data_IF_557036894165
#
_entry.id   IF_557036894165
#
_cell.length_a   1.000
_cell.length_b   1.000
_cell.length_c   1.000
_cell.angle_alpha   90.00
_cell.angle_beta   90.00
_cell.angle_gamma   90.00
#
_symmetry.space_group_name_H-M   'P 1'
#
loop_
_entity.id
_entity.type
_entity.pdbx_description
1 polymer ?
#
# COMPACT_ATOMS: atom_id res chain seq x y z
N UNK A 1 -5.32 9.16 -16.26
CA UNK A 1 -4.06 9.63 -14.94
C UNK A 1 -4.19 11.37 -14.79
N UNK A 2 -3.94 11.39 -13.26
CA UNK A 2 -3.60 13.13 -12.68
C UNK A 2 -2.24 13.70 -13.40
N UNK A 3 -1.15 12.68 -13.19
CA UNK A 3 -0.12 13.53 -14.07
C UNK A 3 0.02 14.04 -14.95
N UNK A 4 -0.82 13.39 -15.88
CA UNK A 4 -0.61 13.29 -17.80
C UNK A 4 -1.77 14.74 -17.56
N UNK A 5 -2.64 15.30 -16.51
CA UNK A 5 -3.63 16.39 -16.61
C UNK A 5 -2.60 17.54 -16.36
N UNK A 6 -2.05 17.25 -15.31
CA UNK A 6 -0.45 18.18 -14.52
C UNK A 6 0.21 18.65 -15.59
N UNK A 7 0.52 17.80 -16.76
CA UNK A 7 1.66 18.17 -17.45
C UNK A 7 0.82 18.69 -18.85
N UNK A 8 -0.58 18.70 -19.50
CA UNK A 8 -1.30 19.23 -20.03
C UNK A 8 -1.72 20.76 -20.12
N UNK A 9 -1.53 21.00 -18.31
CA UNK A 9 -1.86 22.10 -17.83
C UNK A 9 -0.23 22.58 -17.82
N UNK A 10 0.98 22.43 -17.87
CA UNK A 10 2.08 22.99 -17.88
C UNK A 10 2.54 22.97 -16.49
N UNK A 11 2.00 22.47 -15.58
CA UNK A 11 2.89 22.49 -14.15
C UNK A 11 3.93 21.00 -13.93
N UNK A 12 3.80 20.60 -15.33
CA UNK A 12 5.03 19.24 -15.03
C UNK A 12 5.66 19.17 -16.68
N UNK A 13 6.47 19.19 -16.73
CA UNK A 13 7.39 19.05 -18.54
C UNK A 13 7.88 17.48 -18.43
N UNK A 14 7.80 17.33 -19.28
CA UNK A 14 8.77 15.51 -20.03
C UNK A 14 10.10 16.22 -19.93
N UNK A 15 10.86 15.03 -19.55
CA UNK A 15 12.60 15.23 -19.55
C UNK A 15 13.41 14.58 -20.72
N UNK A 16 14.08 14.97 -21.12
CA UNK A 16 15.22 14.53 -22.48
C UNK A 16 16.18 13.70 -21.93
N UNK A 17 15.50 11.97 -21.53
CA UNK A 17 17.04 11.03 -21.16
C UNK A 17 17.55 10.06 -22.32
N UNK A 18 19.03 10.32 -22.37
CA UNK A 18 19.26 9.51 -23.21
C UNK A 18 19.27 7.79 -22.86
N UNK A 19 18.63 7.50 -23.66
CA UNK A 19 18.88 5.37 -23.85
C UNK A 19 19.25 5.09 -24.64
N UNK A 20 19.67 3.97 -24.62
CA UNK A 20 21.03 3.40 -25.51
C UNK A 20 19.92 2.03 -26.32
N UNK A 21 18.91 2.46 -27.58
CA UNK A 21 18.61 1.71 -28.18
C UNK A 21 19.64 0.65 -28.72
N UNK A 22 19.21 -1.12 -29.28
CA UNK A 22 19.65 -2.09 -29.96
C UNK A 22 20.54 -2.69 -29.33
N UNK A 23 20.44 -2.77 -28.07
CA UNK A 23 21.95 -3.60 -27.42
C UNK A 23 21.28 -5.20 -27.17
N UNK A 24 21.94 -5.70 -28.13
CA UNK A 24 21.68 -7.35 -27.54
C UNK A 24 21.65 -7.51 -25.84
N UNK A 25 20.78 -8.87 -26.04
CA UNK A 25 19.93 -9.24 -24.31
C UNK A 25 21.34 -9.12 -23.87
N UNK A 26 21.58 -8.58 -22.15
CA UNK A 26 22.59 -8.89 -21.79
C UNK A 26 22.61 -9.80 -20.75
N UNK A 27 23.81 -11.12 -20.26
CA UNK A 27 23.64 -11.85 -19.63
C UNK A 27 22.88 -12.28 -18.12
N UNK A 28 22.69 -10.77 -17.61
CA UNK A 28 21.95 -10.13 -16.38
C UNK A 28 20.50 -10.29 -16.42
N UNK A 29 19.90 -9.71 -17.51
CA UNK A 29 18.69 -9.66 -18.30
C UNK A 29 18.09 -11.07 -18.62
N UNK A 30 19.43 -11.89 -19.25
CA UNK A 30 18.91 -13.57 -19.33
C UNK A 30 18.64 -14.20 -17.82
N UNK A 31 19.71 -14.12 -17.35
CA UNK A 31 19.68 -14.89 -15.95
C UNK A 31 18.23 -14.70 -14.87
N UNK A 32 18.34 -13.16 -15.44
CA UNK A 32 17.06 -13.04 -14.26
C UNK A 32 15.73 -13.11 -15.13
N UNK A 33 15.54 -13.08 -16.25
CA UNK A 33 14.10 -14.06 -16.63
C UNK A 33 13.70 -14.94 -16.68
N UNK A 34 15.26 -15.82 -16.80
CA UNK A 34 15.21 -17.34 -16.71
C UNK A 34 14.83 -17.80 -15.00
N UNK A 35 15.83 -17.36 -14.19
CA UNK A 35 15.49 -17.06 -12.53
C UNK A 35 14.26 -16.69 -12.21
N UNK A 36 13.26 -15.75 -12.54
CA UNK A 36 12.01 -15.04 -11.79
C UNK A 36 10.66 -16.19 -13.00
N UNK A 37 10.98 -16.62 -14.17
CA UNK A 37 10.33 -17.21 -14.77
C UNK A 37 10.37 -18.67 -14.28
N UNK A 38 11.50 -19.34 -13.40
CA UNK A 38 11.73 -20.65 -13.08
C UNK A 38 10.92 -20.71 -11.78
N UNK A 39 11.05 -19.52 -10.82
CA UNK A 39 10.96 -19.29 -9.54
C UNK A 39 9.12 -19.47 -9.68
N UNK A 40 8.46 -18.68 -10.44
CA UNK A 40 7.12 -18.48 -10.97
C UNK A 40 6.50 -20.08 -11.14
N UNK A 41 7.06 -20.55 -12.43
CA UNK A 41 6.55 -21.75 -12.78
C UNK A 41 6.63 -22.73 -11.77
N UNK A 42 8.06 -23.06 -10.85
CA UNK A 42 7.53 -24.06 -9.87
C UNK A 42 7.28 -23.59 -8.41
N UNK A 43 6.41 -22.37 -8.48
CA UNK A 43 5.05 -22.42 -7.50
C UNK A 43 3.99 -22.67 -7.87
N UNK A 44 3.71 -22.07 -9.20
CA UNK A 44 2.46 -22.05 -9.85
C UNK A 44 2.28 -22.68 -9.98
N UNK A 45 2.77 -23.79 -10.58
CA UNK A 45 2.28 -25.52 -11.50
C UNK A 45 1.78 -26.47 -9.71
N UNK A 46 2.81 -25.81 -9.06
CA UNK A 46 2.42 -26.96 -7.77
C UNK A 46 1.43 -26.17 -6.96
N UNK A 47 0.87 -25.10 -7.21
CA UNK A 47 -0.23 -24.69 -6.59
C UNK A 47 -1.11 -25.15 -7.37
N UNK A 48 -1.23 -25.08 -9.25
CA UNK A 48 -2.36 -26.23 -9.38
C UNK A 48 -2.56 -27.41 -9.18
N UNK A 49 -1.34 -28.17 -9.06
CA UNK A 49 -1.74 -29.62 -8.10
C UNK A 49 -2.21 -29.96 -6.75
N UNK A 50 -1.56 -28.75 -5.79
CA UNK A 50 -1.81 -28.54 -4.85
C UNK A 50 -2.81 -27.65 -4.51
N UNK A 51 -3.91 -27.35 -4.43
CA UNK A 51 -4.70 -26.32 -3.70
C UNK A 51 -5.01 -26.08 -3.11
N UNK A 52 -5.42 -27.36 -2.47
CA UNK A 52 -5.55 -27.71 -1.34
C UNK A 52 -4.74 -27.01 -0.48
N UNK A 53 -3.27 -27.38 -0.19
CA UNK A 53 -2.67 -27.04 0.09
C UNK A 53 -2.17 -25.45 0.72
N UNK A 54 -2.07 -24.63 -0.81
CA UNK A 54 -2.09 -23.39 -0.95
C UNK A 54 -3.24 -22.49 -0.35
N UNK A 55 -4.07 -23.24 0.32
CA UNK A 55 -5.57 -22.48 0.70
C UNK A 55 -5.30 -22.67 1.56
N UNK A 56 -4.91 -23.92 2.75
CA UNK A 56 -4.47 -24.10 4.00
C UNK A 56 -3.72 -23.57 4.48
N UNK A 57 -2.73 -22.97 3.92
CA UNK A 57 -1.72 -22.37 4.84
C UNK A 57 -0.59 -21.62 3.69
N UNK A 58 -1.16 -20.64 3.12
CA UNK A 58 -0.75 -20.14 1.55
C UNK A 58 0.85 -19.41 1.83
N UNK A 59 0.76 -18.81 3.46
CA UNK A 59 2.37 -18.59 4.04
C UNK A 59 3.89 -19.48 3.85
N UNK A 60 3.02 -20.83 4.21
CA UNK A 60 3.59 -22.09 4.46
C UNK A 60 4.13 -22.57 3.21
N UNK A 61 3.39 -22.38 2.25
CA UNK A 61 3.45 -23.20 0.88
C UNK A 61 3.79 -22.09 0.17
N UNK A 62 4.38 -20.86 -0.09
CA UNK A 62 5.09 -20.03 -0.27
C UNK A 62 6.26 -20.12 -0.21
N UNK A 63 6.56 -20.44 0.64
CA UNK A 63 8.24 -20.63 1.46
C UNK A 63 9.25 -21.86 1.61
N UNK A 64 8.26 -22.86 1.18
CA UNK A 64 8.52 -24.05 1.72
C UNK A 64 9.54 -24.59 0.14
N UNK A 65 10.34 -25.34 0.35
CA UNK A 65 11.32 -26.05 -0.75
C UNK A 65 10.42 -26.84 -1.77
N UNK A 66 8.99 -27.05 -1.35
CA UNK A 66 8.43 -27.59 -2.29
C UNK A 66 7.86 -26.68 -3.79
N UNK A 67 7.75 -27.65 -4.71
CA UNK A 67 7.52 -26.66 -6.07
C UNK A 67 7.73 -27.87 -7.28
N UNK A 68 7.14 -27.45 -8.36
CA UNK A 68 7.31 -28.61 -9.77
C UNK A 68 8.46 -27.75 -10.20
N UNK A 69 9.51 -28.79 -10.76
CA UNK A 69 10.33 -28.94 -11.48
C UNK A 69 10.32 -28.38 -12.85
N UNK A 70 9.43 -29.40 -13.46
CA UNK A 70 8.94 -29.26 -14.93
C UNK A 70 8.33 -27.92 -15.04
N UNK A 71 7.39 -27.05 -13.78
CA UNK A 71 6.47 -26.37 -14.49
C UNK A 71 7.53 -25.46 -14.39
N UNK A 72 8.45 -25.18 -13.25
CA UNK A 72 9.89 -23.97 -13.65
C UNK A 72 10.27 -24.25 -14.85
N UNK A 73 11.14 -25.45 -14.93
CA UNK A 73 11.75 -25.16 -17.17
C UNK A 73 10.93 -24.88 -17.86
N UNK A 74 9.47 -25.10 -17.82
CA UNK A 74 8.57 -25.08 -19.14
C UNK A 74 8.23 -23.35 -18.95
N UNK A 75 8.00 -22.99 -17.73
CA UNK A 75 7.74 -21.34 -17.45
C UNK A 75 9.04 -20.28 -17.63
N UNK A 76 10.42 -20.89 -17.52
CA UNK A 76 11.41 -19.62 -17.43
C UNK A 76 11.96 -19.95 -19.23
N UNK A 77 11.77 -21.33 -20.00
CA UNK A 77 11.97 -21.29 -21.04
C UNK A 77 10.77 -20.35 -21.85
N UNK A 78 9.84 -20.39 -21.75
CA UNK A 78 8.74 -19.22 -22.02
C UNK A 78 9.19 -17.82 -22.19
N UNK A 79 9.65 -17.58 -20.70
CA UNK A 79 10.03 -16.04 -20.44
C UNK A 79 11.42 -16.26 -21.01
N UNK A 80 12.08 -16.58 -21.48
CA UNK A 80 13.24 -16.54 -22.12
C UNK A 80 12.88 -16.15 -23.52
N UNK A 81 12.35 -17.11 -24.28
CA UNK A 81 11.60 -16.98 -25.74
C UNK A 81 11.29 -15.64 -26.08
N UNK A 82 9.95 -15.03 -25.01
CA UNK A 82 9.42 -13.78 -24.97
C UNK A 82 10.04 -13.01 -24.97
N UNK A 83 11.08 -12.71 -24.53
CA UNK A 83 12.33 -11.83 -23.25
C UNK A 83 13.67 -11.75 -24.75
N UNK A 84 13.63 -13.05 -25.94
CA UNK A 84 14.71 -13.18 -26.52
C UNK A 84 13.75 -12.60 -27.60
N UNK A 85 12.37 -12.81 -28.22
CA UNK A 85 11.81 -12.23 -29.20
C UNK A 85 11.44 -10.82 -29.32
N UNK A 86 11.03 -10.26 -28.25
CA UNK A 86 11.01 -8.92 -27.54
C UNK A 86 12.48 -8.06 -28.35
N UNK A 87 13.52 -8.88 -27.50
CA UNK A 87 14.91 -8.24 -28.07
C UNK A 87 15.64 -8.20 -29.35
N UNK A 88 15.12 -9.72 -30.27
CA UNK A 88 15.34 -9.64 -31.75
C UNK A 88 14.64 -8.24 -32.58
N UNK A 89 13.30 -7.61 -31.79
CA UNK A 89 12.92 -6.72 -32.55
C UNK A 89 13.76 -5.31 -32.67
N UNK A 90 14.19 -5.32 -31.47
CA UNK A 90 14.49 -4.04 -31.05
C UNK A 90 15.82 -3.94 -31.26
N UNK A 91 16.98 -4.97 -32.00
CA UNK A 91 18.70 -5.42 -31.96
C UNK A 91 18.81 -4.13 -32.73
N UNK A 92 20.16 -3.22 -32.87
CA UNK A 92 20.65 -2.94 -34.13
C UNK A 92 21.65 -3.34 -34.53
N UNK A 93 22.72 -3.64 -35.46
CA UNK A 93 23.65 -3.32 -35.78
C UNK A 93 24.77 -3.03 -34.55
N UNK A 94 24.50 -1.71 -34.57
CA UNK A 94 25.30 -0.77 -33.62
C UNK A 94 24.01 -0.05 -32.35
N UNK A 95 24.57 -0.65 -31.35
CA UNK A 95 23.50 0.09 -30.24
C UNK A 95 23.82 1.84 -30.37
N UNK A 96 22.74 2.74 -30.51
CA UNK A 96 22.83 4.08 -30.80
C UNK A 96 21.99 4.87 -29.37
N UNK A 97 22.55 5.37 -29.15
CA UNK A 97 22.28 6.63 -27.89
C UNK A 97 20.99 7.60 -28.78
N UNK A 98 19.83 7.53 -28.33
CA UNK A 98 18.92 8.52 -28.79
C UNK A 98 18.37 9.30 -27.63
N UNK A 99 18.05 10.11 -28.00
CA UNK A 99 17.40 11.15 -27.01
C UNK A 99 15.92 10.68 -26.95
N UNK A 100 15.29 10.32 -25.77
CA UNK A 100 13.57 9.64 -25.63
C UNK A 100 13.12 10.74 -24.99
N UNK A 101 12.51 11.46 -25.08
CA UNK A 101 11.36 12.56 -24.57
C UNK A 101 10.17 11.48 -23.47
N UNK A 102 10.81 11.54 -22.10
CA UNK A 102 10.08 10.61 -21.19
C UNK A 102 9.23 11.67 -20.27
N UNK A 103 8.20 11.17 -20.27
CA UNK A 103 6.94 12.09 -19.95
C UNK A 103 6.55 11.47 -18.41
N UNK A 104 5.81 12.43 -17.80
CA UNK A 104 5.43 12.16 -16.02
C UNK A 104 4.73 11.09 -15.87
N UNK A 105 3.62 11.09 -16.17
CA UNK A 105 2.51 9.94 -16.53
C UNK A 105 3.38 8.66 -16.74
N UNK A 106 3.84 8.26 -18.23
CA UNK A 106 4.96 7.17 -18.13
C UNK A 106 5.49 6.56 -16.97
N UNK A 107 6.04 7.33 -15.54
CA UNK A 107 6.43 7.07 -14.72
C UNK A 107 6.32 6.61 -13.36
N UNK A 108 4.65 6.59 -13.33
CA UNK A 108 3.71 6.01 -12.52
C UNK A 108 3.85 4.92 -11.99
N UNK A 109 4.27 3.91 -13.01
CA UNK A 109 3.87 2.68 -12.81
C UNK A 109 5.32 2.21 -11.98
N UNK A 110 6.76 3.08 -12.16
CA UNK A 110 7.99 3.01 -11.92
C UNK A 110 7.72 3.62 -10.58
N UNK A 111 7.40 4.51 -10.15
CA UNK A 111 6.95 5.11 -8.61
C UNK A 111 6.48 4.43 -7.85
N UNK A 112 5.06 3.63 -8.57
CA UNK A 112 4.39 2.89 -7.13
C UNK A 112 5.41 1.78 -7.55
N UNK A 113 6.13 1.03 -8.17
CA UNK A 113 6.69 -0.27 -7.87
C UNK A 113 8.21 0.11 -6.95
N UNK A 114 8.49 1.31 -7.21
CA UNK A 114 10.17 1.51 -6.18
C UNK A 114 8.31 2.27 -4.70
N UNK A 115 7.51 2.41 -4.75
CA UNK A 115 7.24 2.88 -3.59
C UNK A 115 6.94 1.69 -2.61
N UNK A 116 6.18 0.69 -3.54
CA UNK A 116 6.05 -0.45 -3.00
C UNK A 116 7.28 -1.33 -2.41
N UNK A 117 8.23 -1.79 -3.31
CA UNK A 117 9.39 -2.11 -2.87
C UNK A 117 10.14 -1.65 -1.91
N UNK A 118 10.17 -0.47 -1.74
CA UNK A 118 11.19 0.55 -0.70
C UNK A 118 10.39 0.34 0.61
N UNK A 119 8.84 0.62 0.58
CA UNK A 119 8.03 0.49 1.54
C UNK A 119 8.17 -0.87 2.43
N UNK A 120 7.85 -1.72 1.52
CA UNK A 120 8.14 -3.51 2.47
C UNK A 120 9.18 -3.62 3.12
N UNK A 121 10.42 -3.15 1.85
CA UNK A 121 12.00 -3.59 2.35
C UNK A 121 12.29 -2.51 3.75
N UNK A 122 11.64 -1.31 3.77
CA UNK A 122 11.66 -0.49 5.11
C UNK A 122 10.73 -0.70 6.13
N UNK A 123 9.62 -1.59 6.23
CA UNK A 123 8.89 -1.99 7.14
C UNK A 123 9.54 -3.03 7.45
N UNK A 124 10.20 -3.80 7.31
CA UNK A 124 10.54 -4.78 7.67
C UNK A 124 12.12 -4.16 8.46
N UNK A 125 12.89 -3.61 7.86
CA UNK A 125 14.29 -3.36 8.14
C UNK A 125 13.51 -2.52 9.44
N UNK A 126 12.68 -1.41 10.17
CA UNK A 126 12.42 -0.64 11.06
C UNK A 126 11.66 -2.05 11.82
N UNK A 127 10.82 -2.86 11.30
CA UNK A 127 10.39 -3.77 12.60
C UNK A 127 11.42 -4.55 13.27
N UNK A 128 12.88 -4.73 12.57
CA UNK A 128 13.60 -5.62 13.57
C UNK A 128 14.84 -4.93 14.19
N UNK A 129 14.44 -3.54 13.78
CA UNK A 129 15.13 -2.31 14.81
C UNK A 129 14.32 -2.06 15.84
N UNK A 130 13.25 -2.09 16.06
CA UNK A 130 12.02 -1.80 16.88
C UNK A 130 11.97 -3.58 17.80
N UNK A 131 12.56 -4.60 17.13
CA UNK A 131 12.39 -6.16 18.03
C UNK A 131 14.00 -6.54 17.70
N UNK A 132 15.23 -5.86 18.58
CA UNK A 132 16.52 -6.40 18.08
C UNK A 132 16.94 -7.29 18.73
N UNK A 133 16.26 -7.62 20.35
CA UNK A 133 16.47 -8.98 20.53
C UNK A 133 15.90 -10.01 19.78
N UNK A 134 15.21 -10.17 19.69
CA UNK A 134 13.99 -10.98 18.89
C UNK A 134 14.80 -11.35 16.76
N UNK A 135 15.04 -9.91 16.84
CA UNK A 135 16.03 -10.36 15.39
C UNK A 135 17.55 -10.81 15.12
N UNK A 136 17.98 -10.57 16.58
CA UNK A 136 19.64 -11.40 17.03
C UNK A 136 19.44 -12.57 17.34
N UNK A 137 17.86 -13.40 18.03
CA UNK A 137 18.17 -14.74 18.34
C UNK A 137 17.58 -15.37 16.80
N UNK A 138 16.69 -15.01 15.69
CA UNK A 138 17.01 -15.67 14.98
C UNK A 138 16.74 -14.85 13.51
N UNK A 139 18.13 -14.27 13.05
CA UNK A 139 17.68 -13.25 11.95
C UNK A 139 17.53 -13.71 10.55
N UNK A 140 17.81 -14.81 10.47
CA UNK A 140 17.34 -15.42 9.11
C UNK A 140 15.61 -15.41 8.92
N UNK A 141 15.07 -16.33 10.19
CA UNK A 141 13.81 -16.70 10.08
C UNK A 141 12.98 -15.06 10.44
N UNK A 142 13.43 -14.12 11.11
CA UNK A 142 12.95 -12.64 10.88
C UNK A 142 12.25 -12.08 10.16
N UNK A 143 13.97 -12.04 9.06
CA UNK A 143 14.31 -11.70 7.34
C UNK A 143 13.05 -12.02 6.72
N UNK A 144 13.40 -13.80 6.64
CA UNK A 144 11.98 -14.36 5.96
C UNK A 144 10.52 -14.02 6.13
N UNK A 145 9.96 -13.87 7.32
CA UNK A 145 9.01 -14.20 7.86
C UNK A 145 7.67 -12.35 7.29
N UNK A 146 7.24 -13.46 6.83
CA UNK A 146 5.88 -12.72 5.83
C UNK A 146 5.33 -11.34 7.54
N UNK A 147 5.43 -11.77 8.23
CA UNK A 147 4.67 -11.27 9.84
C UNK A 147 6.04 -10.37 10.28
N UNK A 148 5.84 -9.05 11.06
CA UNK A 148 6.20 -8.02 12.02
C UNK A 148 6.98 -6.77 10.10
N UNK A 149 6.06 -6.54 10.15
CA UNK A 149 5.86 -4.97 9.40
C UNK A 149 5.63 -3.49 10.01
N UNK A 150 6.39 -2.75 10.51
CA UNK A 150 6.01 -1.32 11.14
C UNK A 150 6.07 -0.73 9.94
N UNK A 151 4.95 0.06 10.36
CA UNK A 151 4.04 1.01 9.14
C UNK A 151 4.95 2.27 8.84
N UNK A 152 5.45 2.78 10.10
CA UNK A 152 6.23 3.87 9.91
C UNK A 152 7.77 3.78 9.05
N UNK A 153 8.59 3.08 8.61
CA UNK A 153 9.32 1.82 8.30
C UNK A 153 8.84 2.10 6.69
N UNK A 154 7.55 2.08 6.78
CA UNK A 154 7.31 1.34 5.35
C UNK A 154 7.07 3.20 4.57
N UNK A 155 6.45 3.47 5.23
CA UNK A 155 6.16 5.15 5.03
C UNK A 155 7.18 6.54 5.01
N UNK A 156 8.26 5.69 5.71
CA UNK A 156 10.03 6.67 5.41
C UNK A 156 10.31 6.27 4.11
N UNK A 157 10.56 4.68 4.06
CA UNK A 157 11.81 4.48 3.04
C UNK A 157 11.04 4.54 1.90
N UNK A 158 9.60 4.48 1.81
CA UNK A 158 8.36 4.64 0.54
C UNK A 158 8.84 6.01 0.20
N UNK A 159 8.13 6.77 0.66
CA UNK A 159 8.13 8.29 0.60
C UNK A 159 9.68 8.83 0.23
N UNK A 160 11.29 8.36 0.77
CA UNK A 160 12.48 8.80 0.49
C UNK A 160 12.72 8.39 -0.85
N UNK A 161 12.11 7.33 -1.39
CA UNK A 161 12.52 6.73 -2.47
C UNK A 161 11.85 7.14 -3.64
N UNK A 162 10.58 7.19 -3.55
CA UNK A 162 9.95 8.28 -4.53
C UNK A 162 10.28 9.72 -4.62
N UNK A 163 10.07 10.45 -3.70
CA UNK A 163 10.75 11.90 -3.67
C UNK A 163 12.44 11.74 -4.57
N UNK A 164 13.73 10.37 -3.99
CA UNK A 164 14.48 10.42 -4.88
C UNK A 164 14.18 10.20 -6.09
N UNK A 165 13.63 9.10 -6.82
CA UNK A 165 13.18 8.97 -8.25
C UNK A 165 12.44 10.14 -9.07
N UNK A 166 11.66 10.73 -8.26
CA UNK A 166 11.14 12.13 -9.04
C UNK A 166 12.03 12.99 -9.27
N UNK A 167 12.57 12.95 -8.24
CA UNK A 167 14.18 14.41 -8.41
C UNK A 167 15.11 13.75 -9.54
N UNK A 168 15.19 12.19 -9.90
CA UNK A 168 16.14 12.37 -11.14
C UNK A 168 15.31 12.38 -12.29
N UNK A 169 14.03 12.57 -12.58
CA UNK A 169 13.84 12.88 -13.57
C UNK A 169 12.92 14.48 -13.61
N UNK A 170 13.49 15.42 -12.86
CA UNK A 170 12.71 16.94 -12.14
C UNK A 170 11.44 16.66 -12.55
N UNK A 171 10.28 15.78 -11.78
CA UNK A 171 9.29 16.50 -11.49
C UNK A 171 9.28 17.02 -10.49
N UNK A 172 8.56 18.14 -10.74
CA UNK A 172 8.37 18.97 -9.07
C UNK A 172 7.39 18.09 -7.92
N UNK A 173 8.25 18.12 -7.17
CA UNK A 173 7.99 16.75 -5.85
C UNK A 173 6.18 17.58 -5.29
N UNK A 174 6.01 19.56 -5.01
CA UNK A 174 4.64 19.51 -4.75
C UNK A 174 3.37 19.42 -6.10
N UNK A 175 3.61 19.18 -6.87
CA UNK A 175 2.46 18.45 -7.98
C UNK A 175 2.63 17.35 -7.76
N UNK A 176 3.72 16.54 -7.72
CA UNK A 176 3.32 15.08 -7.25
C UNK A 176 2.76 14.59 -6.19
N UNK A 177 2.82 15.37 -4.85
CA UNK A 177 2.43 14.46 -3.72
C UNK A 177 0.53 15.36 -3.47
N UNK A 178 0.54 16.45 -4.24
CA UNK A 178 -1.35 16.88 -4.63
C UNK A 178 -1.50 15.50 -5.66
N UNK A 179 -0.97 14.93 -6.56
CA UNK A 179 -1.45 14.10 -7.55
C UNK A 179 -1.77 12.61 -6.26
N UNK A 180 -0.74 12.36 -5.71
CA UNK A 180 -1.14 11.46 -4.80
C UNK A 180 -1.94 10.98 -3.63
N UNK A 181 -2.51 12.74 -3.28
CA UNK A 181 -3.10 12.80 -2.12
C UNK A 181 -4.69 11.64 -2.31
N UNK A 182 -5.05 11.89 -3.28
CA UNK A 182 -6.38 11.33 -3.21
C UNK A 182 -6.07 10.09 -3.57
N UNK A 183 -4.87 9.27 -4.49
CA UNK A 183 -4.69 8.04 -3.97
C UNK A 183 -4.50 7.46 -3.26
N UNK A 184 -3.64 7.53 -2.37
CA UNK A 184 -3.17 7.68 -0.92
C UNK A 184 -4.46 7.26 0.49
N UNK A 185 -5.62 8.35 0.07
CA UNK A 185 -6.94 8.20 0.92
C UNK A 185 -7.25 7.03 0.29
N UNK A 186 -7.31 6.82 -1.27
CA UNK A 186 -8.04 5.24 -1.59
C UNK A 186 -6.90 4.21 -0.87
N UNK A 187 -6.22 4.22 -1.29
CA UNK A 187 -5.16 3.00 -0.83
C UNK A 187 -5.36 2.94 0.43
N UNK A 188 -5.33 3.45 1.54
CA UNK A 188 -5.91 3.61 3.22
C UNK A 188 -7.14 3.19 2.85
N UNK A 189 -8.66 3.22 2.57
CA UNK A 189 -9.65 2.68 2.57
C UNK A 189 -9.38 1.33 1.65
N UNK A 190 -9.10 0.94 0.90
CA UNK A 190 -8.79 -0.74 0.60
C UNK A 190 -8.19 -1.77 0.91
N UNK A 191 -7.36 -0.89 2.21
CA UNK A 191 -6.35 -1.41 3.31
C UNK A 191 -7.15 -2.04 4.28
N UNK A 192 -8.42 -0.91 4.38
CA UNK A 192 -9.37 -1.19 5.76
C UNK A 192 -10.02 -1.88 5.34
N UNK A 193 -10.36 -2.47 3.92
CA UNK A 193 -11.44 -3.47 3.50
C UNK A 193 -10.79 -4.97 3.99
N UNK A 194 -9.47 -5.02 3.91
CA UNK A 194 -8.82 -5.98 4.13
C UNK A 194 -9.08 -6.23 5.78
N UNK A 195 -8.81 -5.09 6.57
CA UNK A 195 -9.03 -5.42 7.79
C UNK A 195 -10.73 -5.72 8.67
N UNK A 196 -11.28 -5.16 7.69
CA UNK A 196 -12.45 -5.52 7.60
C UNK A 196 -12.93 -6.67 7.47
N UNK A 197 -12.43 -7.49 6.63
CA UNK A 197 -12.55 -8.84 6.11
C UNK A 197 -12.20 -10.06 7.10
N UNK A 198 -10.68 -9.64 7.51
CA UNK A 198 -10.01 -10.53 8.04
C UNK A 198 -9.82 -10.45 9.84
N UNK A 199 -10.73 -9.58 10.17
CA UNK A 199 -10.83 -9.24 11.77
C UNK A 199 -9.44 -9.15 12.45
N UNK A 200 -8.74 -8.54 12.05
CA UNK A 200 -6.88 -8.40 12.62
C UNK A 200 -6.80 -7.84 14.08
N UNK A 201 -8.23 -7.68 14.20
CA UNK A 201 -7.87 -6.79 15.98
C UNK A 201 -8.39 -5.19 15.24
N UNK A 202 -8.23 -4.79 14.58
CA UNK A 202 -8.66 -3.12 13.58
C UNK A 202 -10.05 -2.74 14.46
N UNK A 203 -10.82 -3.17 15.12
CA UNK A 203 -12.10 -3.19 15.43
C UNK A 203 -12.33 -2.31 16.85
N UNK A 204 -13.84 -1.78 16.82
CA UNK A 204 -13.94 -0.64 18.03
C UNK A 204 -13.93 -1.36 19.97
N UNK A 205 -14.68 -0.50 20.77
CA UNK A 205 -15.35 -0.72 21.91
C UNK A 205 -16.68 -1.85 21.29
N UNK A 206 -16.85 -2.02 22.55
CA UNK A 206 -17.94 -2.98 22.68
C UNK A 206 -19.33 -2.33 22.21
N UNK A 207 -20.23 -2.22 21.32
CA UNK A 207 -21.21 -1.77 21.20
C UNK A 207 -22.40 -2.83 21.34
N UNK A 208 -22.95 -2.56 22.65
CA UNK A 208 -24.69 -2.95 22.94
C UNK A 208 -25.33 -2.04 22.71
N UNK A 209 -25.69 -1.26 22.49
CA UNK A 209 -26.93 -0.27 22.19
C UNK A 209 -27.39 -0.74 20.27
N UNK A 210 -28.69 -0.61 20.47
CA UNK A 210 -29.62 -1.06 19.27
C UNK A 210 -29.51 -0.55 18.20
N UNK A 211 -29.09 -1.12 17.03
CA UNK A 211 -29.48 -0.27 15.88
C UNK A 211 -30.61 0.76 15.80
N UNK A 212 -30.51 1.83 15.47
CA UNK A 212 -31.06 3.25 15.34
C UNK A 212 -32.46 2.65 14.36
N UNK A 213 -33.50 3.00 14.41
CA UNK A 213 -34.91 2.63 13.48
C UNK A 213 -34.25 3.25 11.83
N UNK A 214 -34.36 4.40 11.77
CA UNK A 214 -33.92 5.21 10.69
C UNK A 214 -32.79 4.43 9.89
N UNK A 215 -31.76 3.53 10.62
CA UNK A 215 -30.62 2.55 9.69
C UNK A 215 -31.25 0.99 9.56
N UNK A 216 -32.44 0.90 10.11
CA UNK A 216 -33.18 -0.11 9.72
C UNK A 216 -33.02 -1.16 8.54
N UNK A 217 -33.16 -0.28 6.90
CA UNK A 217 -32.51 -0.36 5.92
C UNK A 217 -30.73 -0.84 5.59
N UNK A 218 -29.85 -0.95 6.69
CA UNK A 218 -28.70 -1.17 6.26
C UNK A 218 -28.70 -2.65 7.27
N UNK A 219 -27.54 -3.32 6.67
CA UNK A 219 -27.33 -4.97 7.09
C UNK A 219 -26.75 -4.56 9.37
N UNK A 220 -27.26 -5.34 9.69
CA UNK A 220 -26.55 -4.85 11.39
C UNK A 220 -25.08 -5.30 11.73
N UNK A 221 -24.40 -5.63 10.67
CA UNK A 221 -22.39 -6.05 10.98
C UNK A 221 -22.26 -4.83 10.23
N UNK A 222 -23.28 -3.81 9.89
CA UNK A 222 -22.18 -2.30 9.94
C UNK A 222 -22.73 -1.07 11.15
N UNK A 223 -23.05 -1.84 11.88
CA UNK A 223 -23.39 -1.04 13.18
C UNK A 223 -22.55 -1.37 14.47
N UNK A 224 -22.87 -2.98 14.72
CA UNK A 224 -22.75 -3.88 15.39
C UNK A 224 -21.94 -5.31 14.92
N UNK A 225 -20.27 -5.75 15.15
CA UNK A 225 -20.26 -6.90 14.39
C UNK A 225 -19.24 -7.37 15.54
N UNK A 226 -19.78 -9.20 15.47
CA UNK A 226 -18.34 -9.72 16.28
C UNK A 226 -17.54 -10.73 15.37
N UNK A 227 -16.74 -10.01 14.23
CA UNK A 227 -15.92 -10.66 13.66
C UNK A 227 -15.84 -12.12 13.64
N UNK A 228 -16.67 -13.21 13.56
CA UNK A 228 -16.79 -14.40 12.97
C UNK A 228 -15.19 -14.82 12.16
N UNK A 229 -14.67 -16.11 12.58
CA UNK A 229 -13.23 -16.49 12.47
C UNK A 229 -12.26 -15.60 12.16
N UNK A 230 -11.98 -14.50 12.99
CA UNK A 230 -11.00 -13.50 13.18
C UNK A 230 -9.94 -14.00 13.04
N UNK A 231 -8.65 -13.62 12.56
CA UNK A 231 -7.45 -14.10 11.73
C UNK A 231 -6.64 -14.64 13.33
N UNK A 232 -6.61 -13.63 14.34
CA UNK A 232 -6.31 -13.17 15.87
C UNK A 232 -6.52 -14.68 16.78
N UNK A 233 -7.95 -15.42 16.58
CA UNK A 233 -8.50 -15.94 17.23
C UNK A 233 -9.30 -15.37 19.09
N UNK A 234 -9.41 -14.08 18.52
CA UNK A 234 -10.03 -13.81 19.54
C UNK A 234 -11.31 -13.99 19.83
N UNK A 235 -11.86 -14.12 21.65
CA UNK A 235 -13.19 -13.98 21.86
C UNK A 235 -13.58 -15.32 22.32
N UNK A 236 -14.51 -15.80 21.70
CA UNK A 236 -14.89 -16.90 22.23
C UNK A 236 -15.61 -18.09 21.32
N UNK A 237 -15.49 -19.80 21.36
CA UNK A 237 -15.24 -20.40 20.24
C UNK A 237 -16.03 -20.44 19.48
N UNK A 238 -16.73 -20.73 18.46
CA UNK A 238 -18.16 -21.13 17.73
C UNK A 238 -18.46 -22.28 17.59
N UNK A 239 -19.63 -22.10 18.25
CA UNK A 239 -20.21 -23.63 18.38
C UNK A 239 -20.35 -24.75 16.77
N UNK A 240 -19.67 -25.86 17.18
CA UNK A 240 -19.61 -26.61 15.49
C UNK A 240 -18.47 -26.17 14.88
N UNK A 241 -17.56 -25.46 15.23
CA UNK A 241 -16.65 -24.85 14.00
C UNK A 241 -15.41 -25.91 14.82
N UNK A 242 -14.97 -26.20 13.68
CA UNK A 242 -13.81 -26.86 14.06
C UNK A 242 -12.34 -26.67 12.90
N UNK A 243 -11.16 -26.34 13.66
CA UNK A 243 -10.30 -26.14 12.17
C UNK A 243 -9.28 -24.55 12.87
N UNK A 244 -9.57 -24.05 12.17
CA UNK A 244 -8.48 -22.81 12.46
C UNK A 244 -9.69 -21.39 11.92
N UNK A 245 -9.32 -20.45 12.39
CA UNK A 245 -10.03 -19.46 12.77
C UNK A 245 -11.64 -19.93 13.33
N UNK A 246 -11.94 -20.47 14.34
CA UNK A 246 -13.39 -20.85 14.81
C UNK A 246 -13.48 -20.00 16.42
N UNK A 247 -13.15 -19.00 15.98
CA UNK A 247 -13.34 -18.17 17.31
C UNK A 247 -13.97 -16.78 16.58
N UNK A 248 -15.33 -15.93 17.73
CA UNK A 248 -15.51 -14.83 17.39
C UNK A 248 -15.60 -13.72 18.88
N UNK A 249 -15.71 -12.90 18.67
CA UNK A 249 -16.28 -12.06 19.54
C UNK A 249 -17.09 -12.06 20.65
N UNK A 250 -17.21 -12.29 21.63
CA UNK A 250 -18.35 -12.33 22.87
C UNK A 250 -19.22 -11.22 22.75
N UNK A 251 -19.01 -10.08 22.78
CA UNK A 251 -19.71 -9.03 22.37
C UNK A 251 -19.49 -8.76 21.15
N UNK A 252 -20.50 -8.04 20.66
CA UNK A 252 -20.45 -6.88 19.32
C UNK A 252 -19.88 -5.72 19.20
N UNK A 253 -19.11 -5.48 18.43
CA UNK A 253 -18.20 -4.00 18.50
C UNK A 253 -18.52 -3.28 17.78
N UNK A 254 -18.37 -1.52 18.00
CA UNK A 254 -18.19 -1.12 16.35
C UNK A 254 -17.12 -1.66 15.78
N UNK A 255 -17.75 -1.73 13.85
CA UNK A 255 -17.41 -1.96 13.03
C UNK A 255 -16.09 -0.66 13.04
N UNK A 256 -15.28 -0.34 13.39
CA UNK A 256 -14.24 0.57 12.85
C UNK A 256 -14.08 0.28 11.35
N UNK A 257 -12.98 -0.50 11.16
CA UNK A 257 -12.36 -0.39 9.96
C UNK A 257 -13.37 -0.28 8.71
N UNK A 258 -14.75 -0.67 8.74
CA UNK A 258 -15.71 -0.28 7.83
C UNK A 258 -15.93 0.92 7.59
N UNK A 259 -15.88 1.87 8.98
CA UNK A 259 -16.05 3.42 9.13
C UNK A 259 -14.84 4.01 8.40
N UNK A 260 -13.84 3.49 8.85
CA UNK A 260 -12.18 4.13 7.87
C UNK A 260 -12.70 3.95 6.69
N UNK A 261 -13.23 2.67 5.99
CA UNK A 261 -13.25 2.21 4.36
C UNK A 261 -14.20 3.48 4.13
N UNK A 262 -15.31 3.52 4.70
CA UNK A 262 -16.58 4.58 4.18
C UNK A 262 -15.93 6.11 4.26
N UNK A 263 -15.33 6.35 5.30
CA UNK A 263 -14.39 7.76 5.35
C UNK A 263 -13.88 8.23 4.35
N UNK A 264 -12.72 6.68 4.08
CA UNK A 264 -11.75 7.18 2.60
C UNK A 264 -12.24 7.32 1.13
N UNK A 265 -13.13 6.52 1.22
CA UNK A 265 -13.92 6.89 0.26
C UNK A 265 -14.50 8.40 -0.13
N UNK A 266 -15.01 8.91 1.11
CA UNK A 266 -15.47 9.83 0.83
C UNK A 266 -14.88 10.67 0.51
N UNK A 267 -13.78 10.78 1.69
CA UNK A 267 -12.40 11.97 1.62
C UNK A 267 -12.00 12.23 0.27
N UNK A 268 -11.79 10.40 -0.52
CA UNK A 268 -11.46 10.52 -1.76
C UNK A 268 -11.81 10.89 -2.69
N UNK A 269 -13.50 11.13 -2.81
CA UNK A 269 -14.61 11.48 -3.28
C UNK A 269 -14.29 13.19 -3.41
N UNK A 270 -14.02 13.89 -2.30
CA UNK A 270 -13.84 15.25 -2.15
C UNK A 270 -12.56 15.90 -2.51
N UNK A 271 -11.16 14.76 -2.00
CA UNK A 271 -9.79 15.29 -2.45
C UNK A 271 -10.30 15.24 -4.40
N UNK A 272 -10.71 14.26 -4.55
CA UNK A 272 -11.08 14.33 -6.27
C UNK A 272 -11.82 15.09 -6.79
N UNK A 273 -12.60 15.63 -6.17
CA UNK A 273 -13.68 16.47 -6.96
C UNK A 273 -12.93 17.95 -6.92
N UNK A 274 -12.26 18.25 -5.21
CA UNK A 274 -11.30 19.53 -5.13
C UNK A 274 -10.28 19.55 -6.25
N UNK A 275 -9.71 18.38 -6.62
CA UNK A 275 -8.25 18.50 -7.57
C UNK A 275 -8.06 19.38 -8.85
N UNK A 276 -9.23 20.02 -9.54
CA UNK A 276 -9.46 20.60 -10.54
C UNK A 276 -9.74 21.94 -10.45
N UNK A 277 -10.11 22.29 -9.11
CA UNK A 277 -10.28 23.69 -8.05
C UNK A 277 -8.87 24.45 -7.61
N UNK A 278 -8.22 23.58 -7.17
CA UNK A 278 -6.85 23.79 -6.33
C UNK A 278 -5.97 23.93 -7.30
N UNK A 279 -5.42 25.10 -7.64
CA UNK A 279 -4.36 25.13 -8.40
C UNK A 279 -2.75 25.75 -7.85
N UNK A 280 -3.10 25.51 -6.38
CA UNK A 280 -1.92 26.32 -5.72
C UNK A 280 -0.93 25.16 -5.82
N UNK A 281 0.08 24.42 -5.93
CA UNK A 281 1.11 23.32 -5.67
C UNK A 281 1.02 23.33 -4.21
N UNK A 282 0.70 22.03 -3.77
CA UNK A 282 0.93 21.41 -2.54
C UNK A 282 -0.53 21.71 -1.64
N UNK A 283 -1.08 21.85 -1.71
CA UNK A 283 -2.59 22.50 -1.13
C UNK A 283 -3.69 21.47 -1.16
N UNK A 284 -3.28 20.82 -2.14
CA UNK A 284 -4.46 19.56 -2.25
C UNK A 284 -3.62 18.06 -1.22
N UNK A 285 -2.65 17.81 -0.64
CA UNK A 285 -1.80 17.15 0.01
C UNK A 285 -2.12 17.95 1.28
N UNK A 286 -1.88 19.45 1.56
CA UNK A 286 -2.23 19.54 3.27
C UNK A 286 -3.79 19.62 3.79
N UNK A 287 -4.68 19.68 2.51
CA UNK A 287 -5.79 19.24 2.84
C UNK A 287 -6.17 17.91 2.86
N UNK A 288 -5.51 17.59 2.20
CA UNK A 288 -5.60 15.53 2.36
C UNK A 288 -4.92 15.38 4.32
N UNK A 289 -3.71 15.75 4.57
CA UNK A 289 -3.48 15.76 5.83
C UNK A 289 -4.06 15.93 6.69
N UNK A 290 -5.33 17.10 6.52
CA UNK A 290 -6.42 17.69 7.71
C UNK A 290 -7.40 16.48 7.50
N UNK A 291 -7.91 15.96 6.24
CA UNK A 291 -8.54 15.08 6.52
C UNK A 291 -8.30 13.94 6.85
N UNK A 292 -7.65 13.29 7.25
CA UNK A 292 -6.82 12.18 7.46
C UNK A 292 -6.72 12.10 9.07
N UNK A 293 -6.23 13.60 9.72
CA UNK A 293 -6.00 13.69 10.96
C UNK A 293 -7.26 13.69 11.40
N UNK A 294 -8.39 14.45 10.92
CA UNK A 294 -9.92 14.69 11.23
C UNK A 294 -10.71 13.21 11.56
N UNK A 295 -10.51 12.05 10.30
CA UNK A 295 -10.75 11.08 10.66
C UNK A 295 -9.98 10.03 11.44
N UNK A 296 -9.26 10.22 11.66
CA UNK A 296 -7.95 9.55 12.87
C UNK A 296 -8.55 9.55 13.99
N UNK A 297 -8.73 10.96 14.25
CA UNK A 297 -9.23 11.35 16.07
C UNK A 297 -10.86 10.89 15.56
N UNK A 298 -11.56 11.32 15.01
CA UNK A 298 -12.49 10.62 15.25
C UNK A 298 -13.25 8.29 15.36
N UNK A 299 -12.55 7.98 14.90
CA UNK A 299 -12.25 6.65 14.97
C UNK A 299 -11.52 6.14 15.99
N UNK A 300 -10.20 6.76 16.61
CA UNK A 300 -9.58 6.40 17.61
C UNK A 300 -10.62 6.78 19.24
N UNK A 301 -11.77 7.79 18.95
CA UNK A 301 -12.32 7.60 20.03
C UNK A 301 -13.61 6.83 20.06
N UNK A 302 -13.89 5.95 18.96
CA UNK A 302 -14.43 4.37 19.30
C UNK A 302 -13.42 3.18 19.28
N UNK A 303 -12.43 3.34 19.26
CA UNK A 303 -11.34 2.20 19.02
C UNK A 303 -10.90 1.97 20.38
N UNK A 304 -10.96 0.79 20.38
CA UNK A 304 -9.79 -0.18 22.06
C UNK A 304 -8.50 0.39 21.83
N UNK A 305 -8.28 1.24 22.69
CA UNK A 305 -6.48 1.79 22.85
C UNK A 305 -6.41 2.04 24.03
N UNK A 306 -4.74 1.81 24.20
CA UNK A 306 -4.34 2.26 25.23
C UNK A 306 -3.55 3.72 25.55
N UNK A 307 -4.37 4.33 26.85
CA UNK A 307 -4.02 5.69 27.03
C UNK A 307 -2.62 5.67 26.86
N UNK A 308 -1.95 6.97 27.20
CA UNK A 308 -0.07 6.74 26.92
C UNK A 308 0.65 8.21 28.07
N UNK A 309 -0.44 9.51 27.73
CA UNK A 309 -0.05 10.87 28.33
C UNK A 309 -1.53 11.45 28.35
N UNK A 310 -1.26 11.59 30.00
CA UNK A 310 -2.83 12.53 30.22
C UNK A 310 -4.06 12.25 29.84
N UNK A 311 -4.41 11.00 29.22
CA UNK A 311 -5.54 10.70 28.76
C UNK A 311 -6.04 10.54 27.81
N UNK A 312 -4.84 10.77 26.49
CA UNK A 312 -4.49 11.15 25.10
C UNK A 312 -3.80 10.01 24.88
N UNK A 313 -4.16 9.34 23.49
CA UNK A 313 -3.60 8.20 22.99
C UNK A 313 -2.81 8.44 21.65
N UNK A 314 -1.40 8.20 21.25
CA UNK A 314 -0.52 8.25 20.71
C UNK A 314 -1.56 8.64 18.99
N UNK A 315 -2.15 8.25 19.08
CA UNK A 315 -2.90 8.30 17.13
C UNK A 315 -3.89 9.61 17.47
N UNK A 316 -4.24 10.14 18.81
CA UNK A 316 -4.88 11.45 18.69
C UNK A 316 -4.27 12.79 18.62
N UNK A 317 -2.67 12.39 19.65
CA UNK A 317 -1.56 13.36 19.14
C UNK A 317 -1.26 13.59 17.90
N UNK A 318 -0.75 12.55 16.89
CA UNK A 318 -0.81 12.50 15.53
C UNK A 318 -1.47 12.92 14.93
N UNK A 319 -2.85 12.54 15.03
CA UNK A 319 -3.89 13.19 14.35
C UNK A 319 -4.11 14.74 14.37
N UNK A 320 -4.22 15.46 15.58
CA UNK A 320 -3.95 16.80 16.02
C UNK A 320 -2.70 17.36 15.23
N UNK A 321 -2.11 17.15 14.92
CA UNK A 321 -0.62 17.36 14.80
C UNK A 321 -1.15 17.63 12.61
N UNK A 322 -1.26 16.65 12.85
CA UNK A 322 -1.86 16.39 11.01
C UNK A 322 -2.87 17.34 10.75
N UNK A 323 -3.89 17.69 11.36
CA UNK A 323 -4.90 18.61 11.08
C UNK A 323 -4.22 19.97 11.00
N UNK A 324 -3.35 20.46 12.23
CA UNK A 324 -2.41 21.71 12.66
C UNK A 324 -1.65 21.94 11.00
N UNK A 325 -0.87 20.99 10.78
CA UNK A 325 -0.42 20.76 9.68
C UNK A 325 -0.64 21.22 8.70
N UNK A 326 -1.96 20.49 8.29
CA UNK A 326 -2.70 20.77 7.05
C UNK A 326 -3.41 22.30 6.78
N UNK A 327 -3.61 22.42 8.35
CA UNK A 327 -4.38 23.89 8.06
C UNK A 327 -3.51 24.59 7.90
N UNK A 328 -2.79 24.96 8.69
CA UNK A 328 -0.97 25.66 8.74
C UNK A 328 -0.42 25.81 7.39
N UNK A 329 -0.20 24.95 6.68
CA UNK A 329 0.07 24.47 4.93
C UNK A 329 -1.03 25.00 4.53
N UNK A 330 -2.26 24.92 4.09
CA UNK A 330 -2.48 25.45 3.53
C UNK A 330 -2.69 26.79 3.29
N UNK A 331 -2.89 27.37 4.60
CA UNK A 331 -3.33 29.06 4.68
C UNK A 331 -1.77 29.72 4.31
N UNK A 332 -0.21 28.92 4.68
CA UNK A 332 0.89 29.75 3.93
C UNK A 332 0.66 29.74 2.31
N UNK A 333 0.25 28.78 2.23
CA UNK A 333 0.73 28.43 0.40
C UNK A 333 -0.28 28.97 -0.17
N UNK A 334 -1.22 29.69 0.48
CA UNK A 334 -2.14 30.36 -0.60
C UNK A 334 -1.65 32.36 -0.18
N UNK A 335 -1.42 32.46 1.49
CA UNK A 335 -0.66 33.41 1.01
C UNK A 335 0.44 33.81 0.31
N UNK A 336 1.69 32.96 0.30
CA UNK A 336 2.67 32.81 -0.57
C UNK A 336 2.48 33.25 -1.69
N UNK A 337 1.27 32.55 -2.14
CA UNK A 337 0.66 32.93 -3.56
C UNK A 337 0.11 34.53 -4.59
N UNK A 338 -0.17 34.70 -3.38
CA UNK A 338 -1.07 36.22 -3.02
C UNK A 338 -0.34 37.17 -3.13
N UNK A 339 1.16 36.79 -2.73
CA UNK A 339 2.00 37.76 -2.73
C UNK A 339 3.52 37.41 -4.22
N UNK A 340 3.14 36.60 -4.79
CA UNK A 340 3.70 36.37 -6.06
C UNK A 340 3.55 36.53 -7.76
#
# INVERSE_FOLDING_TARGET
MELKRKESEGFLSAVKVKEIIGKKLSAQEIISSVLVGFGIGFKAIEALFNYSDLVANPQDFIISTRGNLLGGLLISGIAFYLKWKENQKTILAIPKEIEKTVHPFELVGNITMIAAISGIIGAKIFHNLENLDSFLADPIGQLMSFSGLTFYGGLIAGAISVIWYAKKYQINIKHLIDSAAPALMLAYGVGRIGCQMSGDGDWGIDNLTPKPEWMSFLPDWMWSYNFPHNVINAGIPIEGCTGNFCMQLANPVWPTAFYEVVMSITIFGILWAMRKHIKVPGVLFFIYLAFNGVERFFIEKVRINNEILAGFTQAEIISFCLVLTGIIGTTYLYKKREKA
#
